data_IF_252447249542
#
_entry.id   IF_252447249542
#
_cell.length_a   1.000
_cell.length_b   1.000
_cell.length_c   1.000
_cell.angle_alpha   90.00
_cell.angle_beta   90.00
_cell.angle_gamma   90.00
#
_symmetry.space_group_name_H-M   'P 1'
#
loop_
_entity.id
_entity.type
_entity.pdbx_description
1 polymer ?
#
# COMPACT_ATOMS: atom_id res chain seq x y z
N UNK A 1 -7.80 7.83 -5.04
CA UNK A 1 -9.22 7.09 -4.50
C UNK A 1 -8.99 7.45 -2.75
N UNK A 2 -7.83 7.35 -1.72
CA UNK A 2 -7.80 7.40 -0.22
C UNK A 2 -8.37 8.86 -0.12
N UNK A 3 -8.12 10.12 -0.79
CA UNK A 3 -8.30 11.19 -0.34
C UNK A 3 -9.97 11.49 0.05
N UNK A 4 -10.61 10.41 -1.27
CA UNK A 4 -11.83 10.62 -1.22
C UNK A 4 -12.94 10.20 -0.15
N UNK A 5 -12.31 9.20 0.37
CA UNK A 5 -12.74 8.29 0.92
C UNK A 5 -12.51 8.74 2.34
N UNK A 6 -11.59 9.22 3.30
CA UNK A 6 -11.57 10.03 4.54
C UNK A 6 -12.27 10.89 4.32
N UNK A 7 -12.28 11.94 3.47
CA UNK A 7 -13.33 12.95 3.08
C UNK A 7 -14.47 12.37 3.49
N UNK A 8 -15.26 11.32 3.18
CA UNK A 8 -16.30 10.64 3.38
C UNK A 8 -16.41 10.13 4.97
N UNK A 9 -15.34 9.87 5.10
CA UNK A 9 -15.29 9.46 6.62
C UNK A 9 -15.57 10.87 7.68
N UNK A 10 -15.12 12.12 7.46
CA UNK A 10 -15.28 13.27 7.90
C UNK A 10 -13.64 13.42 8.66
N UNK A 11 -12.81 12.81 8.03
CA UNK A 11 -11.08 13.03 8.87
C UNK A 11 -10.70 14.18 8.04
N UNK A 12 -10.81 15.19 9.12
CA UNK A 12 -10.17 16.66 8.70
C UNK A 12 -8.39 16.33 8.80
N UNK A 13 -8.14 16.42 7.67
CA UNK A 13 -6.52 16.24 7.24
C UNK A 13 -5.86 17.18 7.95
N UNK A 14 -5.02 16.96 9.22
CA UNK A 14 -4.41 18.28 9.34
C UNK A 14 -2.90 18.48 8.52
N UNK A 15 -2.96 19.41 8.49
CA UNK A 15 -1.67 20.17 7.42
C UNK A 15 -0.34 19.26 7.55
N UNK A 16 0.40 19.18 8.76
CA UNK A 16 1.32 18.68 8.98
C UNK A 16 1.15 16.79 8.52
N UNK A 17 0.08 16.28 8.35
CA UNK A 17 -0.01 15.54 8.10
C UNK A 17 0.08 14.58 6.41
N UNK A 18 -0.43 16.37 5.83
CA UNK A 18 -0.99 16.15 4.54
C UNK A 18 0.73 16.18 3.78
N UNK A 19 1.72 16.43 4.23
CA UNK A 19 2.89 17.21 3.75
C UNK A 19 3.88 15.41 3.51
N UNK A 20 3.38 14.66 4.83
CA UNK A 20 4.01 13.53 4.87
C UNK A 20 3.48 12.47 3.78
N UNK A 21 2.22 12.53 3.87
CA UNK A 21 1.08 11.46 2.91
C UNK A 21 1.53 11.83 1.74
N UNK A 22 2.38 11.71 0.66
CA UNK A 22 2.67 11.60 -0.50
C UNK A 22 3.75 10.97 -0.58
N UNK A 23 4.92 10.95 0.62
CA UNK A 23 6.17 10.32 0.30
C UNK A 23 6.26 8.87 0.76
N UNK A 24 4.61 8.62 1.94
CA UNK A 24 4.55 7.19 2.60
C UNK A 24 3.85 6.71 0.93
N UNK A 25 2.94 7.06 0.35
CA UNK A 25 2.02 6.62 -0.85
C UNK A 25 3.08 6.00 -2.09
N UNK A 26 3.80 7.15 -2.32
CA UNK A 26 5.28 6.39 -3.03
C UNK A 26 6.21 6.05 -2.64
N UNK A 27 6.49 5.84 -1.45
CA UNK A 27 7.62 4.48 -0.89
C UNK A 27 7.03 3.15 -0.78
N UNK A 28 5.83 3.47 -0.93
CA UNK A 28 5.03 1.82 -0.41
C UNK A 28 4.79 1.27 -1.76
N UNK A 29 3.72 2.28 -2.45
CA UNK A 29 3.27 1.58 -3.78
C UNK A 29 4.18 1.31 -4.74
N UNK A 30 5.44 2.21 -4.61
CA UNK A 30 6.46 1.89 -5.41
C UNK A 30 7.31 0.85 -5.44
N UNK A 31 7.39 0.05 -4.34
CA UNK A 31 8.11 -0.94 -3.84
C UNK A 31 7.69 -2.32 -4.75
N UNK A 32 6.31 -2.42 -4.40
CA UNK A 32 5.15 -3.17 -4.55
C UNK A 32 5.29 -3.31 -6.54
N UNK A 33 5.00 -2.31 -7.17
CA UNK A 33 5.16 -2.56 -8.33
C UNK A 33 6.19 -2.50 -9.05
N UNK A 34 7.43 -2.68 -8.35
CA UNK A 34 8.82 -2.22 -9.09
C UNK A 34 9.20 -4.04 -8.93
N UNK A 35 8.51 -4.81 -7.94
CA UNK A 35 8.77 -6.16 -7.34
C UNK A 35 8.33 -7.23 -8.78
N UNK A 36 6.65 -6.78 -8.57
CA UNK A 36 5.76 -7.27 -9.60
C UNK A 36 6.65 -7.38 -11.00
N UNK A 37 6.77 -5.68 -11.37
CA UNK A 37 7.27 -5.77 -12.78
C UNK A 37 8.65 -6.25 -13.21
N UNK A 38 9.31 -6.73 -12.06
CA UNK A 38 10.67 -7.38 -12.20
C UNK A 38 10.18 -8.92 -12.49
N UNK A 39 9.38 -9.38 -11.99
CA UNK A 39 8.63 -11.09 -11.84
C UNK A 39 8.46 -10.69 -13.09
N UNK A 40 7.72 -10.07 -13.72
CA UNK A 40 6.98 -10.18 -15.02
C UNK A 40 7.66 -10.17 -16.13
N UNK A 41 8.76 -9.42 -16.35
CA UNK A 41 10.07 -9.38 -17.10
C UNK A 41 10.21 -10.31 -16.83
N UNK A 42 11.28 -10.91 -15.52
CA UNK A 42 12.00 -12.11 -15.16
C UNK A 42 11.75 -13.78 -16.49
N UNK A 43 9.95 -13.73 -16.63
CA UNK A 43 9.13 -14.62 -17.17
C UNK A 43 9.43 -14.80 -18.37
N UNK A 44 9.53 -15.91 -19.29
CA UNK A 44 10.36 -16.42 -20.81
C UNK A 44 9.42 -15.61 -21.57
N UNK A 45 9.67 -15.05 -22.24
CA UNK A 45 8.72 -14.09 -23.40
C UNK A 45 8.13 -15.05 -24.82
N UNK A 46 8.75 -16.08 -24.60
CA UNK A 46 7.99 -17.27 -25.54
C UNK A 46 6.10 -17.21 -24.83
N UNK A 47 6.21 -17.59 -23.57
CA UNK A 47 4.68 -17.34 -23.60
C UNK A 47 4.19 -16.09 -23.63
N UNK A 48 2.37 -16.57 -23.92
CA UNK A 48 1.50 -15.63 -23.90
C UNK A 48 1.27 -14.29 -22.88
N UNK A 49 0.95 -13.00 -23.54
CA UNK A 49 1.43 -11.64 -22.47
C UNK A 49 0.52 -12.11 -20.98
N UNK A 50 -1.03 -12.65 -21.09
CA UNK A 50 -1.57 -13.14 -20.03
C UNK A 50 -0.91 -14.14 -18.93
N UNK A 51 -0.65 -15.03 -19.98
CA UNK A 51 0.63 -16.04 -19.14
C UNK A 51 1.35 -15.86 -18.15
N UNK A 52 2.07 -14.67 -18.67
CA UNK A 52 3.42 -13.69 -17.78
C UNK A 52 2.76 -13.32 -16.96
N UNK A 53 2.03 -12.55 -17.11
CA UNK A 53 1.05 -11.30 -15.92
C UNK A 53 1.14 -12.86 -14.96
N UNK A 54 -0.35 -13.83 -15.65
CA UNK A 54 -0.86 -14.62 -14.53
C UNK A 54 0.49 -15.08 -13.53
N UNK A 55 1.53 -15.57 -14.25
CA UNK A 55 3.13 -16.28 -13.20
C UNK A 55 3.55 -15.43 -12.51
N UNK A 56 3.68 -14.48 -13.10
CA UNK A 56 4.33 -13.31 -11.89
C UNK A 56 3.51 -12.71 -10.59
N UNK A 57 2.56 -12.83 -11.56
CA UNK A 57 1.29 -12.25 -9.85
C UNK A 57 1.46 -13.46 -9.18
N UNK A 58 1.31 -14.83 -9.48
CA UNK A 58 1.45 -16.02 -8.64
C UNK A 58 2.37 -16.40 -7.84
N UNK A 59 3.46 -15.40 -8.20
CA UNK A 59 5.00 -15.98 -7.61
C UNK A 59 4.92 -14.54 -6.51
N UNK A 60 4.56 -13.60 -7.32
CA UNK A 60 5.42 -12.33 -6.00
C UNK A 60 4.10 -12.09 -4.83
N UNK A 61 2.43 -12.46 -5.21
CA UNK A 61 1.46 -12.46 -4.61
C UNK A 61 1.72 -12.82 -3.32
N UNK A 62 1.86 -13.81 -3.09
CA UNK A 62 2.35 -14.16 -1.60
C UNK A 62 3.53 -13.29 -0.83
N UNK A 63 4.74 -12.89 -1.86
CA UNK A 63 5.32 -11.82 -0.79
C UNK A 63 4.61 -10.03 -0.47
N UNK A 64 4.08 -9.98 -0.99
CA UNK A 64 2.93 -8.50 -1.45
C UNK A 64 2.20 -8.79 -0.88
N UNK A 65 1.57 -9.52 -0.15
CA UNK A 65 0.25 -9.91 0.74
C UNK A 65 0.51 -10.22 1.89
N UNK A 66 1.64 -10.47 2.14
CA UNK A 66 2.78 -10.64 3.53
C UNK A 66 3.38 -9.25 3.80
N UNK A 67 3.76 -8.70 2.90
CA UNK A 67 4.18 -7.20 3.41
C UNK A 67 3.02 -6.21 3.95
N UNK A 68 1.63 -6.52 3.21
CA UNK A 68 0.82 -4.98 3.37
C UNK A 68 0.37 -5.94 4.29
N UNK A 69 0.11 -7.21 5.40
CA UNK A 69 -0.30 -7.68 6.28
C UNK A 69 0.74 -6.89 7.20
N UNK A 70 2.37 -6.96 7.38
CA UNK A 70 3.25 -6.70 8.10
C UNK A 70 2.91 -5.27 8.49
N UNK A 71 2.90 -4.18 7.37
CA UNK A 71 2.61 -2.78 7.18
C UNK A 71 1.37 -2.66 8.49
N UNK A 72 0.02 -3.30 8.03
CA UNK A 72 -1.16 -3.55 8.70
C UNK A 72 -0.66 -3.56 10.00
N UNK A 73 -0.13 -4.49 10.73
CA UNK A 73 0.20 -4.95 12.13
C UNK A 73 0.99 -3.72 12.58
N UNK A 74 2.00 -2.95 12.00
CA UNK A 74 2.93 -2.00 12.15
C UNK A 74 1.99 -0.58 12.40
N UNK A 75 1.12 -0.25 11.43
CA UNK A 75 0.18 0.61 11.94
C UNK A 75 -1.22 0.45 12.74
N UNK A 76 -1.69 -0.88 13.31
CA UNK A 76 -2.19 -1.02 14.22
C UNK A 76 -1.78 -0.92 15.68
N UNK A 77 -0.60 -1.20 15.49
CA UNK A 77 0.32 -1.22 16.98
C UNK A 77 0.71 0.22 17.00
N UNK A 78 0.75 1.38 15.62
CA UNK A 78 0.67 2.49 15.88
C UNK A 78 -0.70 3.68 16.57
N UNK A 79 -1.34 2.21 16.18
CA UNK A 79 -3.20 3.57 16.69
C UNK A 79 -3.14 3.16 18.48
N UNK A 80 -2.32 1.95 18.94
CA UNK A 80 -2.13 1.85 20.28
C UNK A 80 -1.43 2.74 21.23
N UNK A 81 -0.42 3.71 20.55
CA UNK A 81 -0.06 4.73 21.35
C UNK A 81 -0.98 5.54 21.73
N UNK A 82 -1.97 5.82 21.63
CA UNK A 82 -2.96 6.73 22.16
C UNK A 82 -2.56 8.68 22.12
N UNK A 83 -2.07 8.51 21.03
CA UNK A 83 -1.38 10.07 20.70
C UNK A 83 -2.10 10.79 19.82
N UNK A 84 -2.69 11.46 19.80
CA UNK A 84 -4.04 11.93 18.53
C UNK A 84 -3.50 12.41 17.22
N UNK A 85 -2.67 12.98 17.36
CA UNK A 85 -2.01 12.63 16.04
C UNK A 85 -1.57 11.77 15.11
N UNK A 86 -1.03 11.12 15.74
CA UNK A 86 -0.45 9.19 15.08
C UNK A 86 -1.70 8.27 14.98
N UNK A 87 -2.74 8.87 15.92
CA UNK A 87 -3.99 7.65 15.78
C UNK A 87 -4.36 8.11 14.39
N UNK A 88 -4.50 9.64 14.51
CA UNK A 88 -5.15 10.25 12.50
C UNK A 88 -4.14 9.79 11.70
N UNK A 89 -2.51 9.73 11.69
CA UNK A 89 -2.04 9.14 10.50
C UNK A 89 -2.17 7.88 10.16
N UNK A 90 -1.97 6.86 11.15
CA UNK A 90 -2.32 5.70 11.14
C UNK A 90 -3.78 4.98 11.03
N UNK A 91 -4.71 5.77 10.81
CA UNK A 91 -6.12 5.83 10.37
C UNK A 91 -6.18 5.63 8.67
N UNK A 92 -5.39 7.00 8.79
CA UNK A 92 -4.85 7.57 7.02
C UNK A 92 -4.28 6.23 6.56
N UNK A 93 -3.38 6.23 6.86
CA UNK A 93 -2.19 5.41 6.57
C UNK A 93 -2.96 4.12 5.95
N UNK A 94 -4.15 3.06 7.00
CA UNK A 94 -4.80 1.83 6.67
C UNK A 94 -5.78 2.01 5.47
N UNK A 95 -5.82 3.19 5.34
CA UNK A 95 -7.13 3.49 4.03
C UNK A 95 -6.63 3.53 2.78
N UNK A 96 -4.99 4.26 3.02
CA UNK A 96 -4.35 4.24 1.63
C UNK A 96 -3.83 3.57 1.48
N UNK A 97 -2.98 2.12 2.43
CA UNK A 97 -2.59 1.19 2.38
C UNK A 97 -3.47 -0.06 1.40
N UNK A 98 -4.56 -0.03 2.05
CA UNK A 98 -5.76 -0.60 0.98
C UNK A 98 -6.01 -0.18 0.12
N UNK A 99 -6.27 1.10 -0.11
CA UNK A 99 -6.26 1.67 -1.56
C UNK A 99 -5.25 1.55 -3.13
N UNK A 100 -3.95 1.22 -2.09
CA UNK A 100 -2.98 0.65 -2.92
C UNK A 100 -3.08 -0.58 -3.68
N UNK A 101 -3.33 -1.17 -2.24
CA UNK A 101 -3.28 -2.73 -3.03
C UNK A 101 -4.47 -3.17 -3.77
N UNK A 102 -5.32 -2.13 -4.02
CA UNK A 102 -6.62 -2.86 -4.34
C UNK A 102 -6.55 -2.07 -6.15
#
# INVERSE_FOLDING_TARGET
MSLGLCFFFGLAISIHSKEIFPYLVILVGLENVLVLTKSIISTDIKLDVKIRVAQGLSKEGWSISKNLLTELTILTIGLCTFIPVIQELCIFSIVCLVCDFF
#
